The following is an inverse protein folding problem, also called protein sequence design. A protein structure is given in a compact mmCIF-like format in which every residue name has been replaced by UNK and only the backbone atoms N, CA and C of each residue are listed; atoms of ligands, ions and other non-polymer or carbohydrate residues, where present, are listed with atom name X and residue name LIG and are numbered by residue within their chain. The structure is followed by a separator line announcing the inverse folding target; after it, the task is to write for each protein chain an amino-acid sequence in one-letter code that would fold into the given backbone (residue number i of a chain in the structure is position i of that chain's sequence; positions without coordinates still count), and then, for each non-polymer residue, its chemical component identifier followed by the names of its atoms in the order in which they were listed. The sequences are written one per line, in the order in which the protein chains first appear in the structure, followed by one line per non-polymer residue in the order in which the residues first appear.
data_IF_443013016727
#
_entry.id   IF_443013016727
#
_cell.length_a   1.000
_cell.length_b   1.000
_cell.length_c   1.000
_cell.angle_alpha   90.00
_cell.angle_beta   90.00
_cell.angle_gamma   90.00
#
_symmetry.space_group_name_H-M   'P 1'
#
loop_
_entity.id
_entity.type
_entity.pdbx_description
1 polymer ?
#
# COMPACT_ATOMS: atom_id res chain seq x y z
N UNK A 1 9.93 0.48 -11.99
CA UNK A 1 9.26 1.55 -11.51
C UNK A 1 7.24 1.64 -11.82
N UNK A 2 6.85 0.92 -11.23
CA UNK A 2 5.33 1.17 -11.77
C UNK A 2 4.48 1.26 -10.89
N UNK A 3 3.73 2.03 -11.24
CA UNK A 3 2.47 2.79 -10.10
C UNK A 3 0.92 2.74 -10.27
N UNK A 4 0.32 1.88 -9.64
CA UNK A 4 -1.43 1.82 -10.34
C UNK A 4 -2.26 2.34 -9.50
N UNK A 5 -2.68 3.63 -9.44
CA UNK A 5 -4.06 3.62 -8.75
C UNK A 5 -5.11 2.62 -9.33
N UNK A 6 -5.77 1.81 -7.96
CA UNK A 6 -6.79 1.13 -8.33
C UNK A 6 -8.35 2.36 -8.12
N UNK A 7 -9.34 2.09 -8.56
CA UNK A 7 -10.92 1.92 -8.14
C UNK A 7 -11.03 1.80 -6.30
N UNK A 8 -11.92 2.63 -6.08
CA UNK A 8 -11.64 2.35 -4.24
C UNK A 8 -10.64 2.40 -3.29
N UNK A 9 -9.17 3.60 -3.92
CA UNK A 9 -8.54 3.79 -3.31
C UNK A 9 -7.24 3.21 -2.82
N UNK A 10 -7.08 1.94 -3.53
CA UNK A 10 -6.37 0.70 -3.73
C UNK A 10 -5.05 1.44 -3.94
N UNK A 11 -3.89 1.14 -3.91
CA UNK A 11 -2.25 1.88 -4.49
C UNK A 11 -1.49 0.83 -4.64
N UNK A 12 -0.94 0.47 -5.42
CA UNK A 12 -0.18 -1.02 -5.41
C UNK A 12 1.28 -0.06 -6.21
N UNK A 13 2.39 -0.26 -5.78
CA UNK A 13 3.74 0.55 -6.21
C UNK A 13 4.83 -0.73 -6.15
N UNK A 14 5.58 -0.45 -7.22
CA UNK A 14 6.75 -1.70 -7.73
C UNK A 14 7.72 -0.85 -7.60
N UNK A 15 8.85 -0.80 -6.35
CA UNK A 15 9.88 -0.26 -6.68
C UNK A 15 11.18 -0.72 -5.84
N UNK A 16 12.38 0.12 -5.47
CA UNK A 16 12.90 -0.90 -4.53
C UNK A 16 12.67 -0.67 -2.91
N UNK A 17 12.98 -1.83 -1.98
CA UNK A 17 12.65 -1.96 -0.68
C UNK A 17 13.25 -0.54 0.19
N UNK A 18 13.92 0.56 -0.26
CA UNK A 18 14.12 1.63 0.32
C UNK A 18 13.18 2.78 0.12
N UNK A 19 12.86 3.06 -1.10
CA UNK A 19 11.40 3.84 -1.09
C UNK A 19 10.19 3.13 -1.18
N UNK A 20 10.04 2.22 -0.86
CA UNK A 20 8.98 1.58 -0.58
C UNK A 20 8.96 1.49 1.02
N UNK A 21 9.85 1.48 1.68
CA UNK A 21 9.88 1.22 3.25
C UNK A 21 9.19 3.04 3.90
N UNK A 22 10.06 4.09 2.96
CA UNK A 22 9.97 5.67 3.26
C UNK A 22 7.79 6.17 3.06
N UNK A 23 7.69 5.47 1.88
CA UNK A 23 6.11 5.56 1.17
C UNK A 23 5.50 4.47 2.65
N UNK A 24 5.29 3.55 2.78
CA UNK A 24 5.13 2.68 3.62
C UNK A 24 4.57 3.46 5.30
N UNK A 25 6.26 4.07 5.97
CA UNK A 25 5.71 4.94 6.91
C UNK A 25 4.77 6.24 6.51
N UNK A 26 4.93 6.47 5.32
CA UNK A 26 3.78 7.94 5.24
C UNK A 26 2.07 7.17 5.06
N UNK A 27 2.13 6.34 4.52
CA UNK A 27 0.67 5.67 4.36
C UNK A 27 0.13 5.10 5.86
N UNK A 28 1.10 4.68 6.40
CA UNK A 28 0.82 3.85 7.83
C UNK A 28 0.23 5.26 8.62
N UNK A 29 1.00 6.55 8.69
CA UNK A 29 0.90 7.50 9.05
C UNK A 29 -0.48 8.39 9.04
N UNK A 30 -1.03 8.01 7.72
CA UNK A 30 -2.40 8.53 6.98
C UNK A 30 -3.68 7.21 7.46
N UNK A 31 -3.20 6.57 8.29
CA UNK A 31 -4.11 5.20 8.30
C UNK A 31 -4.43 4.53 7.20
N UNK A 32 -3.52 4.15 6.35
CA UNK A 32 -4.05 3.31 4.85
C UNK A 32 -3.17 1.64 5.81
N UNK A 33 -4.29 0.87 5.11
CA UNK A 33 -3.86 -0.51 5.55
C UNK A 33 -2.75 -0.87 4.30
N UNK A 34 -1.35 -1.19 4.70
CA UNK A 34 -0.08 -1.59 3.89
C UNK A 34 0.20 -2.87 4.06
N UNK A 35 0.56 -3.40 2.81
CA UNK A 35 1.48 -4.52 2.96
C UNK A 35 2.58 -4.89 2.03
N UNK A 36 3.65 -5.38 2.17
CA UNK A 36 4.75 -5.64 1.37
C UNK A 36 5.15 -6.90 0.90
N UNK A 37 5.23 -7.31 -0.27
CA UNK A 37 5.09 -8.44 -0.44
C UNK A 37 6.31 -8.45 -1.71
N UNK A 38 6.91 -10.25 -1.88
CA UNK A 38 7.84 -10.38 -2.75
C UNK A 38 7.79 -9.90 -3.87
N UNK A 39 8.65 -9.44 -4.73
CA UNK A 39 8.42 -9.50 -6.24
C UNK A 39 8.97 -10.64 -7.08
N UNK A 40 8.31 -11.00 -8.55
CA UNK A 40 8.20 -12.02 -8.80
C UNK A 40 9.55 -12.75 -8.98
N UNK A 41 11.00 -12.07 -8.66
CA UNK A 41 12.07 -12.26 -9.44
C UNK A 41 12.28 -13.11 -7.96
N UNK A 42 11.51 -13.26 -6.72
CA UNK A 42 11.86 -13.57 -5.24
C UNK A 42 12.40 -12.92 -4.26
N UNK A 43 12.53 -13.30 -2.96
CA UNK A 43 13.00 -12.89 -1.78
C UNK A 43 14.21 -11.93 -1.92
N UNK A 44 15.12 -12.00 -3.00
CA UNK A 44 16.78 -11.80 -2.82
C UNK A 44 16.70 -10.45 -3.81
N UNK A 45 15.58 -10.06 -4.39
CA UNK A 45 15.64 -9.26 -5.38
C UNK A 45 15.15 -7.87 -4.52
N UNK A 46 16.14 -6.66 -4.85
CA UNK A 46 16.18 -5.32 -3.73
C UNK A 46 14.52 -4.48 -4.38
N UNK A 47 13.89 -4.94 -5.17
CA UNK A 47 12.62 -4.35 -5.73
C UNK A 47 11.12 -5.40 -4.88
N UNK A 48 10.51 -4.91 -4.14
CA UNK A 48 9.01 -5.37 -3.80
C UNK A 48 8.16 -4.92 -4.36
N UNK A 49 6.97 -5.28 -4.36
CA UNK A 49 5.51 -4.79 -4.17
C UNK A 49 5.08 -4.19 -2.98
N UNK A 50 4.87 -3.00 -2.72
CA UNK A 50 4.14 -2.40 -1.96
C UNK A 50 2.19 -2.27 -2.00
N UNK A 51 1.31 -2.86 -1.75
CA UNK A 51 0.09 -2.48 -2.14
C UNK A 51 -0.47 -1.77 -0.16
N UNK A 52 -0.79 -0.96 -0.77
CA UNK A 52 -1.97 0.09 0.35
C UNK A 52 -3.04 0.35 -0.17
N UNK A 53 -4.37 0.47 1.03
CA UNK A 53 -5.54 0.69 0.88
C UNK A 53 -5.99 1.65 1.36
N UNK A 54 -6.80 2.74 1.23
CA UNK A 54 -6.87 4.29 1.92
C UNK A 54 -8.24 3.94 2.71
N UNK A 55 -8.51 3.74 3.90
CA UNK A 55 -9.65 3.33 5.08
C UNK A 55 -10.67 4.98 4.76
N UNK A 56 -11.63 4.57 4.21
CA UNK A 56 -12.65 5.73 4.62
C UNK A 56 -13.72 5.08 5.94
N UNK A 57 -13.53 6.56 6.13
CA UNK A 57 -14.65 6.56 7.26
C UNK A 57 -16.06 6.58 6.80
N UNK A 58 -17.11 5.67 7.53
CA UNK A 58 -18.03 5.54 7.04
C UNK A 58 -18.64 5.88 8.75
N UNK A 59 -20.28 6.73 8.32
CA UNK A 59 -20.60 7.26 9.50
C UNK A 59 -20.80 5.63 10.59
N UNK A 60 -20.78 5.06 11.61
CA UNK A 60 -21.47 4.04 11.71
C UNK A 60 -23.00 4.39 11.70
N UNK A 61 -23.58 3.43 11.07
CA UNK A 61 -25.28 3.36 10.77
C UNK A 61 -25.55 2.93 11.95
N UNK A 62 -25.96 4.26 12.31
CA UNK A 62 -26.80 3.99 14.21
C UNK A 62 -27.71 3.68 13.42
N UNK A 63 -28.16 2.30 14.22
CA UNK A 63 -29.19 1.43 13.82
C UNK A 63 -30.46 2.18 14.89
N UNK A 64 -31.60 2.31 14.12
CA UNK A 64 -32.57 3.15 14.70
C UNK A 64 -33.41 1.97 15.05
#
# INVERSE_FOLDING_TARGET
MDRILRPEGAVIIRDKVDVLVKVEKIANAMRWKTRLADHEGGPLVPEKILFAVKQYWTVAKTSS
#
